data_IF_441919919329
#
_entry.id   IF_441919919329
#
_cell.length_a   1.000
_cell.length_b   1.000
_cell.length_c   1.000
_cell.angle_alpha   90.00
_cell.angle_beta   90.00
_cell.angle_gamma   90.00
#
_symmetry.space_group_name_H-M   'P 1'
#
loop_
_entity.id
_entity.type
_entity.pdbx_description
1 polymer ?
#
# COMPACT_ATOMS: atom_id res chain seq x y z
N UNK A 1 19.93 -8.15 -13.33
CA UNK A 1 18.68 -7.45 -13.38
C UNK A 1 17.66 -8.30 -12.88
N UNK A 2 17.24 -7.87 -11.42
CA UNK A 2 15.97 -8.17 -10.74
C UNK A 2 14.86 -7.55 -11.25
N UNK A 3 13.76 -8.08 -12.37
CA UNK A 3 12.87 -7.88 -12.13
C UNK A 3 12.07 -8.90 -11.60
N UNK A 4 11.77 -8.26 -10.09
CA UNK A 4 11.06 -9.53 -9.11
C UNK A 4 9.88 -8.12 -9.70
N UNK A 5 8.87 -8.72 -10.06
CA UNK A 5 7.61 -8.36 -10.16
C UNK A 5 6.90 -7.99 -8.71
N UNK A 6 6.41 -6.54 -8.83
CA UNK A 6 5.56 -6.11 -7.55
C UNK A 6 4.67 -7.26 -7.12
N UNK A 7 4.68 -8.18 -6.51
CA UNK A 7 4.39 -9.40 -6.41
C UNK A 7 3.03 -8.83 -4.91
N UNK A 8 1.95 -9.01 -5.31
CA UNK A 8 0.61 -8.31 -3.95
C UNK A 8 1.16 -10.09 -3.60
N UNK A 9 1.78 -10.91 -3.14
CA UNK A 9 2.06 -11.49 -2.24
C UNK A 9 2.17 -11.37 -1.02
N UNK A 10 1.14 -11.92 -0.22
CA UNK A 10 0.64 -12.16 1.27
C UNK A 10 -0.45 -10.28 1.51
N UNK A 11 -0.68 -10.06 0.32
CA UNK A 11 -1.96 -8.86 0.33
C UNK A 11 -3.04 -9.72 0.98
N UNK A 12 -3.53 -11.20 0.04
CA UNK A 12 -4.73 -11.87 0.79
C UNK A 12 -4.58 -12.39 2.22
N UNK A 13 -3.39 -12.70 2.28
CA UNK A 13 -2.93 -12.96 4.07
C UNK A 13 -3.27 -11.65 5.13
N UNK A 14 -2.79 -10.44 4.41
CA UNK A 14 -3.32 -9.23 5.20
C UNK A 14 -4.21 -8.65 5.07
N UNK A 15 -5.48 -8.95 4.26
CA UNK A 15 -6.60 -8.33 4.38
C UNK A 15 -7.51 -10.04 5.14
N UNK A 16 -7.30 -10.88 5.06
CA UNK A 16 -7.31 -12.16 6.03
C UNK A 16 -7.15 -11.98 7.32
N UNK A 17 -6.38 -11.17 7.55
CA UNK A 17 -6.21 -10.85 8.98
C UNK A 17 -6.94 -9.42 9.64
N UNK A 18 -7.15 -8.83 9.13
CA UNK A 18 -8.15 -7.84 8.95
C UNK A 18 -9.13 -7.91 9.12
N UNK A 19 -9.98 -9.22 8.45
CA UNK A 19 -10.78 -9.68 8.30
C UNK A 19 -11.64 -10.02 9.24
N UNK A 20 -10.43 -10.28 10.17
CA UNK A 20 -10.79 -11.15 11.29
C UNK A 20 -11.25 -10.36 12.67
N UNK A 21 -11.40 -8.91 12.35
CA UNK A 21 -11.63 -7.44 13.29
C UNK A 21 -12.47 -6.70 12.53
N UNK A 22 -12.89 -6.97 11.18
CA UNK A 22 -13.44 -5.70 10.01
C UNK A 22 -13.92 -6.83 9.50
N UNK A 23 -15.09 -6.92 9.50
CA UNK A 23 -16.07 -7.23 7.91
C UNK A 23 -15.73 -6.35 6.97
N UNK A 24 -15.07 -6.98 5.62
CA UNK A 24 -15.72 -6.03 4.49
C UNK A 24 -15.97 -7.01 3.38
N UNK A 25 -16.29 -5.60 2.54
CA UNK A 25 -16.83 -6.15 0.79
C UNK A 25 -15.98 -5.68 -0.08
N UNK A 26 -14.83 -4.88 -0.15
CA UNK A 26 -13.81 -4.80 -0.75
C UNK A 26 -12.73 -4.37 -0.50
N UNK A 27 -11.42 -4.84 -0.39
CA UNK A 27 -10.40 -3.82 -0.50
C UNK A 27 -9.03 -4.08 -1.64
N UNK A 28 -8.09 -3.05 -1.32
CA UNK A 28 -6.91 -2.58 -2.54
C UNK A 28 -6.11 -2.09 -1.65
N UNK A 29 -4.88 -2.54 -2.42
CA UNK A 29 -3.32 -2.29 -1.83
C UNK A 29 -2.48 -1.60 -2.67
N UNK A 30 -2.19 -0.54 -2.61
CA UNK A 30 -0.87 0.47 -2.67
C UNK A 30 0.19 0.17 -2.28
N UNK A 31 1.36 0.23 -2.85
CA UNK A 31 3.07 -0.24 -2.30
C UNK A 31 3.72 0.65 -2.99
N UNK A 32 4.65 1.03 -2.31
CA UNK A 32 5.92 2.12 -2.96
C UNK A 32 7.28 1.34 -2.07
N UNK A 33 8.15 1.35 -2.77
CA UNK A 33 9.45 1.76 -2.05
C UNK A 33 10.25 2.77 -2.83
N UNK A 34 11.21 3.98 -1.52
CA UNK A 34 12.05 4.79 -1.71
C UNK A 34 13.17 5.15 -1.24
N UNK A 35 14.32 5.57 -1.47
CA UNK A 35 15.48 6.04 -0.53
C UNK A 35 16.10 7.49 -1.05
N UNK A 36 16.96 8.19 0.33
CA UNK A 36 17.46 9.25 0.09
C UNK A 36 16.28 10.49 -0.11
N UNK A 37 15.26 10.66 0.06
CA UNK A 37 14.25 11.94 0.02
C UNK A 37 14.41 12.00 1.72
N UNK A 38 14.04 13.32 1.17
CA UNK A 38 14.18 14.36 2.62
C UNK A 38 12.57 13.75 3.12
N UNK A 39 11.75 13.72 2.83
CA UNK A 39 10.22 13.67 2.55
C UNK A 39 9.76 12.07 1.96
N UNK A 40 10.15 11.68 2.42
CA UNK A 40 9.52 9.70 1.34
C UNK A 40 8.67 9.45 1.83
N UNK A 41 8.13 9.79 2.55
CA UNK A 41 6.16 9.99 2.78
C UNK A 41 5.36 10.92 1.33
N UNK A 42 5.65 11.82 1.38
CA UNK A 42 5.39 12.81 0.23
C UNK A 42 5.58 12.16 -1.33
N UNK A 43 6.88 11.50 -1.61
CA UNK A 43 7.41 10.49 -2.59
C UNK A 43 6.24 9.28 -2.82
N UNK A 44 6.47 9.06 -1.45
CA UNK A 44 5.42 7.74 -1.70
C UNK A 44 4.22 7.92 -2.75
N UNK A 45 3.22 8.86 -2.12
CA UNK A 45 2.12 9.73 -1.87
C UNK A 45 2.37 10.32 -3.56
N UNK A 46 3.22 11.01 -4.10
CA UNK A 46 2.90 11.51 -5.32
C UNK A 46 3.09 10.20 -6.06
N UNK A 47 4.20 9.46 -5.91
CA UNK A 47 4.10 8.22 -7.03
C UNK A 47 2.94 6.84 -6.75
N UNK A 48 2.22 7.06 -6.25
CA UNK A 48 0.55 6.69 -6.28
C UNK A 48 0.01 7.50 -6.86
N UNK A 49 -0.45 8.80 -6.75
CA UNK A 49 -1.58 9.43 -7.86
C UNK A 49 -0.85 9.37 -9.04
N UNK A 50 0.62 9.71 -9.24
CA UNK A 50 0.87 9.57 -10.80
C UNK A 50 0.60 7.96 -11.40
N UNK A 51 0.35 6.95 -10.66
CA UNK A 51 0.23 5.74 -11.36
C UNK A 51 -1.33 5.80 -11.79
N UNK A 52 -1.55 5.22 -12.77
CA UNK A 52 -2.96 5.13 -12.58
C UNK A 52 -3.74 4.41 -12.01
N UNK A 53 -3.20 2.92 -11.49
CA UNK A 53 -3.34 1.83 -10.79
C UNK A 53 -3.49 2.42 -9.62
N UNK A 54 -2.51 2.63 -9.01
CA UNK A 54 -2.94 2.90 -8.15
C UNK A 54 -3.52 3.90 -7.37
N UNK A 55 -3.75 5.28 -8.35
CA UNK A 55 -4.48 6.20 -7.98
C UNK A 55 -5.92 5.76 -8.09
N UNK A 56 -6.37 4.95 -8.85
CA UNK A 56 -7.32 4.32 -8.30
C UNK A 56 -8.03 3.75 -7.34
N UNK A 57 -7.50 2.93 -6.82
CA UNK A 57 -7.31 2.57 -5.55
C UNK A 57 -6.85 3.95 -4.48
N UNK A 58 -7.05 4.65 -4.78
CA UNK A 58 -7.05 5.54 -3.81
C UNK A 58 -8.17 6.73 -4.13
N UNK A 59 -9.07 6.99 -4.94
CA UNK A 59 -9.94 7.13 -4.82
C UNK A 59 -11.18 6.39 -5.10
N UNK A 60 -10.98 5.04 -5.06
CA UNK A 60 -12.14 4.01 -5.09
C UNK A 60 -12.58 4.09 -4.08
N UNK A 61 -13.92 3.35 -4.08
CA UNK A 61 -15.14 3.36 -2.83
C UNK A 61 -14.97 2.86 -1.81
N UNK A 62 -14.09 3.51 -0.58
CA UNK A 62 -13.32 2.58 0.50
C UNK A 62 -13.88 3.80 1.29
N UNK A 63 -14.07 3.11 2.93
CA UNK A 63 -14.15 4.02 4.12
C UNK A 63 -12.97 3.91 5.12
N UNK A 64 -12.50 2.96 4.77
CA UNK A 64 -11.11 3.00 5.88
C UNK A 64 -9.35 3.05 5.13
N UNK A 65 -9.06 3.29 5.57
CA UNK A 65 -7.01 3.15 5.16
C UNK A 65 -6.92 2.97 5.92
N UNK A 66 -5.74 2.27 6.29
CA UNK A 66 -4.24 1.79 6.94
C UNK A 66 -2.89 2.20 6.23
N UNK A 67 -1.79 2.44 6.76
CA UNK A 67 -0.40 2.52 6.18
C UNK A 67 0.77 2.13 7.41
N UNK A 68 1.47 1.14 6.43
CA UNK A 68 2.36 0.55 7.23
C UNK A 68 3.65 1.02 6.62
N UNK A 69 4.74 1.46 7.45
CA UNK A 69 5.68 2.12 6.90
C UNK A 69 7.04 1.15 7.92
N UNK A 70 8.08 0.65 7.44
CA UNK A 70 9.45 -0.14 7.51
C UNK A 70 10.13 0.23 7.15
N UNK A 71 11.41 0.63 7.24
CA UNK A 71 12.77 0.94 6.92
C UNK A 71 14.04 -0.39 6.90
N UNK A 72 15.02 -0.46 5.96
CA UNK A 72 15.93 -1.63 6.22
C UNK A 72 17.33 -0.95 6.67
N UNK A 73 17.99 -1.42 7.05
CA UNK A 73 19.71 -0.80 7.40
C UNK A 73 20.29 -0.02 6.15
N UNK A 74 19.73 -0.13 4.74
CA UNK A 74 20.20 0.99 3.73
C UNK A 74 19.89 2.18 3.78
N UNK A 75 18.78 1.96 4.45
CA UNK A 75 17.90 3.11 4.45
C UNK A 75 16.85 3.68 3.49
N UNK A 76 16.55 2.35 2.83
CA UNK A 76 15.24 2.14 2.39
C UNK A 76 14.16 2.14 2.95
N UNK A 77 12.99 3.10 2.57
CA UNK A 77 11.49 2.85 3.10
C UNK A 77 10.82 2.19 2.27
N UNK A 78 10.03 1.37 2.82
CA UNK A 78 9.04 0.38 2.12
C UNK A 78 7.43 1.32 3.06
N UNK A 79 6.51 1.05 1.91
CA UNK A 79 5.38 2.10 2.56
C UNK A 79 4.31 0.53 1.57
N UNK A 80 3.67 0.37 2.30
CA UNK A 80 2.29 -0.62 2.20
C UNK A 80 0.40 0.36 2.46
N UNK A 81 0.10 0.50 1.55
CA UNK A 81 -1.46 1.19 1.85
C UNK A 81 -2.40 0.05 1.71
N UNK A 82 -3.30 -0.23 3.01
CA UNK A 82 -4.97 -1.10 2.65
C UNK A 82 -5.73 0.16 2.70
N UNK A 83 -6.61 -0.52 1.58
CA UNK A 83 -7.94 0.29 1.49
C UNK A 83 -9.05 -0.70 2.00
N UNK A 84 -9.99 -0.77 2.72
CA UNK A 84 -11.22 -1.69 3.01
C UNK A 84 -12.57 -0.85 2.89
N UNK A 85 -13.28 -1.34 2.26
CA UNK A 85 -14.76 -1.25 2.34
C UNK A 85 -15.51 -2.00 3.30
N UNK A 86 -16.09 -1.33 4.53
CA UNK A 86 -16.78 -2.44 5.09
C UNK A 86 -17.71 -2.88 4.92
N UNK A 87 -18.81 -3.94 5.75
CA UNK A 87 -20.32 -4.37 5.08
C UNK A 87 -21.27 -3.39 5.62
#
# INVERSE_FOLDING_TARGET
SGQTTFSHDGFQQRVKVISQQIPYKSAAENIANNMGYSNPGEKAVEGWIGSPGHHKNMVGDYNLSGIGIAQNSEGTYYFNQIFIKTR
#
